data_IF_835728727014
#
_entry.id   IF_835728727014
#
_cell.length_a   1.000
_cell.length_b   1.000
_cell.length_c   1.000
_cell.angle_alpha   90.00
_cell.angle_beta   90.00
_cell.angle_gamma   90.00
#
_symmetry.space_group_name_H-M   'P 1'
#
loop_
_entity.id
_entity.type
_entity.pdbx_description
1 polymer ?
#
# COMPACT_ATOMS: atom_id res chain seq x y z
N UNK A 1 -12.24 -3.40 -7.61
CA UNK A 1 -12.21 -3.02 -5.97
C UNK A 1 -13.38 -1.65 -5.82
N UNK A 2 -13.40 -1.96 -4.65
CA UNK A 2 -14.41 -0.71 -3.95
C UNK A 2 -13.65 -0.41 -2.43
N UNK A 3 -13.47 0.93 -1.89
CA UNK A 3 -12.84 1.55 -0.71
C UNK A 3 -13.29 2.61 -0.24
N UNK A 4 -13.09 2.55 1.42
CA UNK A 4 -14.05 3.87 2.33
C UNK A 4 -13.32 4.86 1.58
N UNK A 5 -14.38 6.11 2.02
CA UNK A 5 -13.48 7.42 1.53
C UNK A 5 -12.72 7.91 2.46
N UNK A 6 -12.19 7.29 3.83
CA UNK A 6 -11.97 7.55 4.84
C UNK A 6 -10.59 6.75 5.09
N UNK A 7 -10.23 6.02 3.99
CA UNK A 7 -9.21 4.69 4.18
C UNK A 7 -7.62 5.17 3.35
N UNK A 8 -6.50 5.21 4.61
CA UNK A 8 -5.67 5.42 4.03
C UNK A 8 -4.84 5.12 2.39
N UNK A 9 -4.70 5.90 1.88
CA UNK A 9 -4.79 5.72 0.30
C UNK A 9 -3.35 5.09 -0.21
N UNK A 10 -2.11 4.82 0.62
CA UNK A 10 -1.57 4.20 0.23
C UNK A 10 -1.66 2.45 0.18
N UNK A 11 -2.54 2.19 1.16
CA UNK A 11 -3.22 0.68 1.40
C UNK A 11 -3.59 0.31 -0.37
N UNK A 12 -4.78 1.56 -0.59
CA UNK A 12 -5.68 1.47 -1.57
C UNK A 12 -5.47 0.72 -2.74
N UNK A 13 -3.87 1.69 -3.31
CA UNK A 13 -3.46 1.05 -4.73
C UNK A 13 -2.71 0.00 -4.61
N UNK A 14 -2.27 -0.61 -3.64
CA UNK A 14 -1.45 -1.92 -2.98
C UNK A 14 -2.44 -2.97 -3.10
N UNK A 15 -3.88 -3.29 -3.02
CA UNK A 15 -5.19 -3.93 -2.65
C UNK A 15 -5.49 -5.33 -3.62
N UNK A 16 -5.35 -4.65 -5.02
CA UNK A 16 -5.62 -5.31 -5.60
C UNK A 16 -4.09 -6.31 -6.30
N UNK A 17 -2.85 -5.81 -5.98
CA UNK A 17 -2.06 -6.39 -6.10
C UNK A 17 -2.09 -7.80 -5.02
N UNK A 18 -2.40 -7.12 -3.66
CA UNK A 18 -2.39 -8.40 -2.58
C UNK A 18 -2.68 -9.46 -3.18
N UNK A 19 -4.33 -9.46 -3.88
CA UNK A 19 -5.09 -10.37 -3.71
C UNK A 19 -4.81 -10.76 -5.25
N UNK A 20 -4.12 -10.65 -5.78
CA UNK A 20 -3.70 -11.42 -7.15
C UNK A 20 -2.19 -11.80 -6.57
N UNK A 21 -1.40 -11.15 -6.12
CA UNK A 21 0.21 -11.94 -5.56
C UNK A 21 -0.46 -13.34 -4.73
N UNK A 22 -1.23 -12.81 -3.78
CA UNK A 22 -1.67 -14.03 -2.92
C UNK A 22 -2.42 -15.36 -3.66
N UNK A 23 -2.99 -15.18 -4.55
CA UNK A 23 -3.71 -16.38 -5.70
C UNK A 23 -2.73 -17.13 -6.07
N UNK A 24 -1.61 -15.96 -6.97
CA UNK A 24 -0.40 -16.56 -7.29
C UNK A 24 0.37 -17.90 -6.49
N UNK A 25 0.73 -17.05 -5.16
CA UNK A 25 1.11 -17.38 -4.34
C UNK A 25 0.88 -19.09 -3.97
N UNK A 26 -0.41 -18.33 -3.58
CA UNK A 26 -1.39 -20.11 -3.90
C UNK A 26 -0.99 -21.26 -4.59
N UNK A 27 -0.72 -21.13 -5.90
CA UNK A 27 -0.83 -21.45 -6.81
C UNK A 27 -2.08 -23.01 -7.59
N UNK A 28 -2.90 -22.68 -6.99
CA UNK A 28 -4.31 -23.74 -6.93
C UNK A 28 -5.26 -22.66 -7.76
N UNK A 29 -6.28 -23.72 -7.89
CA UNK A 29 -7.67 -22.54 -8.31
C UNK A 29 -8.25 -22.68 -6.78
N UNK A 30 -8.37 -21.10 -6.37
CA UNK A 30 -9.53 -20.07 -5.18
C UNK A 30 -10.69 -21.04 -4.45
N UNK A 31 -11.12 -21.61 -5.46
CA UNK A 31 -12.35 -22.42 -5.07
C UNK A 31 -12.02 -23.87 -4.28
N UNK A 32 -9.99 -24.63 -4.45
CA UNK A 32 -9.82 -25.39 -3.74
C UNK A 32 -9.11 -24.89 -2.44
N UNK A 33 -9.11 -23.70 -2.62
CA UNK A 33 -7.95 -23.17 -1.28
C UNK A 33 -9.28 -22.77 -0.59
N UNK A 34 -10.10 -22.21 -0.56
CA UNK A 34 -10.91 -21.52 0.21
C UNK A 34 -12.12 -21.54 0.24
N UNK A 35 -12.51 -21.79 1.70
CA UNK A 35 -14.09 -22.30 2.14
C UNK A 35 -14.91 -20.75 2.90
N UNK A 36 -15.85 -21.20 2.46
CA UNK A 36 -16.94 -20.21 3.32
C UNK A 36 -16.67 -19.88 4.92
N UNK A 37 -16.06 -18.89 5.22
CA UNK A 37 -16.30 -18.42 6.81
C UNK A 37 -14.33 -18.66 6.96
N UNK A 38 -13.50 -18.71 6.02
CA UNK A 38 -12.27 -18.62 5.92
C UNK A 38 -11.68 -17.43 5.74
N UNK A 39 -10.78 -17.06 6.76
CA UNK A 39 -9.98 -15.73 6.84
C UNK A 39 -8.40 -16.01 6.60
N UNK A 40 -7.66 -15.54 5.40
CA UNK A 40 -6.23 -15.43 5.51
C UNK A 40 -5.64 -14.30 6.02
N UNK A 41 -4.33 -14.36 6.50
CA UNK A 41 -3.51 -13.13 6.93
C UNK A 41 -2.33 -12.90 5.87
N UNK A 42 -1.64 -11.93 5.74
CA UNK A 42 -0.89 -11.85 5.00
C UNK A 42 -0.34 -10.53 5.27
N UNK A 43 1.05 -10.25 5.02
CA UNK A 43 1.80 -8.89 5.19
C UNK A 43 3.26 -8.98 4.34
N UNK A 44 3.11 -9.66 3.66
CA UNK A 44 4.70 -10.04 2.40
C UNK A 44 4.25 -9.23 1.96
N UNK A 45 5.66 -7.62 1.64
CA UNK A 45 5.21 -7.11 1.11
C UNK A 45 5.72 -7.34 -0.62
N UNK A 46 6.14 -8.70 -0.85
CA UNK A 46 7.11 -9.32 -2.12
C UNK A 46 5.78 -10.02 -2.74
N UNK A 47 4.77 -10.05 -1.99
CA UNK A 47 2.97 -10.54 -2.30
C UNK A 47 2.24 -9.57 -2.53
N UNK A 48 2.55 -8.43 -2.98
CA UNK A 48 1.67 -7.28 -3.16
C UNK A 48 1.48 -6.41 -2.21
N UNK A 49 1.93 -6.61 -0.99
CA UNK A 49 1.59 -5.38 0.39
C UNK A 49 2.81 -4.44 0.43
N UNK A 50 2.41 -3.54 1.19
CA UNK A 50 3.27 -2.46 1.24
C UNK A 50 4.85 -2.65 2.10
N UNK A 51 4.57 -3.01 3.44
CA UNK A 51 5.76 -3.47 3.95
C UNK A 51 5.41 -4.21 5.22
N UNK A 52 6.36 -5.07 5.93
CA UNK A 52 5.76 -5.93 6.80
C UNK A 52 4.83 -5.29 8.33
N UNK A 53 4.65 -4.25 8.39
CA UNK A 53 3.75 -3.85 9.75
C UNK A 53 2.00 -3.34 8.90
N UNK A 54 2.58 -3.88 7.97
CA UNK A 54 0.92 -3.45 7.33
C UNK A 54 0.47 -5.32 7.41
N UNK A 55 -0.73 -5.90 8.16
CA UNK A 55 -0.82 -6.79 8.15
C UNK A 55 -2.57 -6.76 7.56
N UNK A 56 -2.56 -7.98 6.37
CA UNK A 56 -4.13 -7.69 5.48
C UNK A 56 -4.48 -8.61 6.19
N UNK A 57 -6.22 -8.71 6.67
CA UNK A 57 -6.82 -9.91 6.94
C UNK A 57 -7.92 -9.56 5.30
N UNK A 58 -8.12 -11.26 4.56
CA UNK A 58 -8.47 -11.45 3.38
C UNK A 58 -9.39 -12.35 3.62
N UNK A 59 -10.87 -12.13 3.31
CA UNK A 59 -11.67 -13.47 3.27
C UNK A 59 -12.99 -13.66 2.32
N UNK A 60 -12.80 -14.43 1.89
CA UNK A 60 -13.62 -14.72 0.76
C UNK A 60 -15.30 -14.75 0.85
N UNK A 61 -15.97 -13.94 -0.03
CA UNK A 61 -16.56 -14.05 -0.72
C UNK A 61 -18.07 -15.02 -1.22
N UNK A 62 -18.41 -15.57 -1.13
CA UNK A 62 -19.69 -16.67 -1.78
C UNK A 62 -20.72 -16.27 -2.02
N UNK A 63 -21.67 -16.41 -2.91
CA UNK A 63 -22.73 -16.49 -3.31
C UNK A 63 -23.35 -17.64 -4.03
N UNK A 64 -24.65 -17.98 -3.64
CA UNK A 64 -24.86 -19.41 -4.27
C UNK A 64 -24.36 -20.32 -4.40
N UNK A 65 -23.02 -20.85 -3.59
CA UNK A 65 -22.52 -21.46 -3.76
C UNK A 65 -21.17 -21.77 -4.34
N UNK A 66 -20.43 -20.49 -4.89
CA UNK A 66 -19.51 -20.35 -5.82
C UNK A 66 -18.48 -18.75 -5.23
N UNK A 67 -17.86 -19.00 -5.05
CA UNK A 67 -16.57 -17.89 -4.84
C UNK A 67 -16.77 -16.56 -5.76
N UNK A 68 -17.14 -15.36 -5.35
CA UNK A 68 -17.48 -13.93 -6.52
C UNK A 68 -16.63 -12.99 -5.84
N UNK A 69 -16.08 -12.97 -4.91
CA UNK A 69 -14.60 -12.12 -4.85
C UNK A 69 -14.29 -11.83 -3.12
N UNK A 70 -13.53 -11.17 -2.95
CA UNK A 70 -12.66 -11.09 -1.94
C UNK A 70 -12.83 -9.76 -1.34
N UNK A 71 -13.05 -9.72 0.64
CA UNK A 71 -13.10 -8.57 1.18
C UNK A 71 -12.33 -8.23 1.95
N UNK A 72 -11.28 -7.38 1.99
CA UNK A 72 -9.49 -7.22 2.28
C UNK A 72 -10.07 -6.08 3.19
N UNK A 73 -9.19 -6.09 4.65
CA UNK A 73 -8.64 -5.00 5.44
C UNK A 73 -7.55 -5.34 5.99
N UNK A 74 -6.84 -4.07 5.39
CA UNK A 74 -5.18 -3.96 5.95
C UNK A 74 -4.91 -2.79 7.07
N UNK A 75 -4.61 -3.81 7.97
CA UNK A 75 -3.88 -2.70 9.44
C UNK A 75 -2.40 -2.69 9.27
N UNK A 76 -2.00 -1.08 9.76
CA UNK A 76 -0.75 -1.21 10.48
C UNK A 76 -0.28 -1.63 11.79
N UNK A 77 0.53 -2.95 12.06
CA UNK A 77 0.73 -3.11 13.84
C UNK A 77 1.25 -2.31 13.74
N UNK A 78 2.05 -1.72 15.06
CA UNK A 78 3.13 -1.35 15.28
C UNK A 78 4.69 -1.98 15.39
N UNK A 79 3.99 -3.19 15.66
CA UNK A 79 5.76 -4.01 15.47
C UNK A 79 5.33 -5.72 14.55
N UNK A 80 6.47 -5.76 14.19
CA UNK A 80 6.20 -7.23 13.44
C UNK A 80 7.73 -8.34 13.86
N UNK A 81 7.99 -7.69 15.03
CA UNK A 81 8.95 -8.07 15.22
C UNK A 81 10.82 -7.40 14.65
N UNK A 82 11.76 -8.20 14.32
CA UNK A 82 12.95 -7.69 14.03
C UNK A 82 14.10 -7.28 14.64
N UNK A 83 15.25 -6.70 14.39
CA UNK A 83 16.26 -5.88 15.15
C UNK A 83 15.64 -4.52 15.93
N UNK A 84 15.16 -3.89 15.36
CA UNK A 84 14.72 -2.90 16.25
C UNK A 84 13.29 -2.56 16.43
N UNK A 85 12.65 -2.14 17.68
CA UNK A 85 11.51 -2.22 17.95
C UNK A 85 10.62 -1.13 16.66
N UNK A 86 9.53 -1.42 16.53
CA UNK A 86 8.81 -0.45 15.52
C UNK A 86 8.95 -1.34 14.26
N UNK A 87 10.40 -2.45 14.24
CA UNK A 87 10.30 -2.77 12.66
C UNK A 87 11.30 -1.76 11.42
N UNK A 88 10.81 -0.77 11.57
CA UNK A 88 11.66 0.65 10.74
C UNK A 88 13.51 0.67 11.15
N UNK A 89 13.49 -0.13 10.89
CA UNK A 89 15.09 -0.11 11.45
C UNK A 89 15.89 -0.25 9.64
N UNK A 90 16.12 1.30 9.43
CA UNK A 90 16.79 1.95 8.44
C UNK A 90 17.64 1.43 7.82
N UNK A 91 18.82 0.53 8.96
CA UNK A 91 20.49 0.05 8.43
C UNK A 91 20.32 -1.67 8.02
N UNK A 92 18.90 -2.10 8.45
CA UNK A 92 18.65 -3.42 7.48
C UNK A 92 18.90 -3.91 6.14
N UNK A 93 19.85 -4.69 6.41
CA UNK A 93 20.64 -5.03 4.62
C UNK A 93 19.22 -5.89 3.97
N UNK A 94 18.67 -6.21 4.63
CA UNK A 94 17.70 -7.71 4.49
C UNK A 94 16.07 -7.64 4.49
N UNK A 95 15.01 -7.83 3.79
CA UNK A 95 13.51 -8.44 4.54
C UNK A 95 13.66 -9.08 5.86
N UNK A 96 15.27 -9.95 5.77
CA UNK A 96 15.03 -10.95 6.72
C UNK A 96 15.21 -10.25 8.01
N UNK A 97 15.89 -9.07 8.42
CA UNK A 97 15.85 -8.41 9.47
C UNK A 97 15.01 -7.64 9.69
N UNK A 98 13.64 -7.63 9.17
CA UNK A 98 12.97 -6.60 8.80
C UNK A 98 11.52 -7.15 9.80
N UNK A 99 11.59 -8.47 10.38
CA UNK A 99 10.58 -8.80 11.14
C UNK A 99 9.92 -10.07 10.29
N UNK A 100 8.53 -10.71 10.70
CA UNK A 100 8.03 -11.63 10.08
C UNK A 100 7.33 -11.34 8.79
N UNK A 101 7.87 -12.36 8.43
CA UNK A 101 7.09 -11.92 6.28
C UNK A 101 6.15 -13.20 6.81
N UNK A 102 4.98 -12.69 6.80
CA UNK A 102 3.73 -13.93 6.67
C UNK A 102 3.24 -14.42 5.64
N UNK A 103 3.52 -15.07 4.92
CA UNK A 103 2.64 -15.55 3.59
C UNK A 103 1.32 -15.69 3.38
N UNK A 104 0.36 -16.12 2.61
CA UNK A 104 -0.83 -16.40 2.84
C UNK A 104 -1.29 -17.48 3.51
N UNK A 105 -2.03 -17.56 5.14
CA UNK A 105 -1.90 -18.27 6.08
C UNK A 105 -3.31 -18.11 6.59
N UNK A 106 -4.16 -19.24 6.26
CA UNK A 106 -5.72 -18.90 7.36
C UNK A 106 -5.58 -18.95 8.89
N UNK A 107 -5.70 -17.76 9.63
CA UNK A 107 -6.00 -17.72 10.64
C UNK A 107 -7.41 -17.87 11.59
N UNK A 108 -8.31 -18.02 10.25
CA UNK A 108 -9.69 -18.80 10.41
C UNK A 108 -9.98 -19.49 9.30
N UNK A 109 -10.95 -20.41 9.94
CA UNK A 109 -10.93 -22.31 8.81
C UNK A 109 -12.13 -22.43 8.84
N UNK A 110 -12.74 -22.34 8.44
CA UNK A 110 -14.82 -22.41 8.39
C UNK A 110 -15.19 -22.10 9.45
N UNK A 111 -14.70 -20.94 9.68
CA UNK A 111 -15.40 -20.31 11.12
C UNK A 111 -14.74 -20.42 12.14
N UNK A 112 -13.91 -21.08 12.43
CA UNK A 112 -12.91 -21.41 13.50
C UNK A 112 -11.80 -20.81 13.23
N UNK A 113 -11.35 -20.13 14.68
CA UNK A 113 -10.28 -19.43 14.84
C UNK A 113 -9.04 -20.53 15.04
N UNK A 114 -7.80 -20.32 14.29
CA UNK A 114 -6.47 -20.77 14.01
C UNK A 114 -5.52 -20.51 15.09
N UNK A 115 -5.76 -20.69 16.38
CA UNK A 115 -4.76 -20.08 17.68
C UNK A 115 -3.30 -20.38 17.46
N UNK A 116 -3.02 -21.44 17.32
CA UNK A 116 -1.31 -21.97 16.91
C UNK A 116 -0.93 -21.39 16.15
N UNK A 117 -1.39 -21.02 15.08
CA UNK A 117 -1.19 -19.54 13.69
C UNK A 117 -1.03 -18.54 14.53
N UNK A 118 -1.96 -18.14 14.99
CA UNK A 118 -1.97 -16.35 15.77
C UNK A 118 -0.91 -16.56 16.73
N UNK A 119 -0.34 -18.10 17.90
CA UNK A 119 0.40 -17.72 19.16
C UNK A 119 1.58 -17.79 18.25
N UNK A 120 1.71 -18.15 17.35
CA UNK A 120 3.01 -18.27 16.56
C UNK A 120 3.94 -16.80 16.20
N UNK A 121 2.36 -16.35 15.46
CA UNK A 121 3.03 -14.91 14.55
C UNK A 121 3.08 -14.14 15.81
N UNK A 122 2.38 -13.72 16.99
CA UNK A 122 2.25 -13.41 18.19
C UNK A 122 3.15 -13.17 19.11
N UNK A 123 3.95 -14.95 19.17
CA UNK A 123 5.49 -14.89 19.93
C UNK A 123 6.19 -13.91 19.67
N UNK A 124 6.40 -13.72 18.22
CA UNK A 124 7.51 -12.99 17.06
C UNK A 124 7.43 -11.25 17.33
N UNK A 125 6.25 -11.15 17.69
CA UNK A 125 6.66 -9.58 17.77
C UNK A 125 6.15 -9.01 19.08
N UNK A 126 6.82 -7.95 19.20
CA UNK A 126 6.41 -6.70 20.43
C UNK A 126 4.87 -6.40 20.82
N UNK A 127 4.97 -6.35 22.02
CA UNK A 127 3.36 -5.57 22.45
C UNK A 127 2.29 -6.83 21.59
N UNK A 128 2.25 -7.78 21.77
CA UNK A 128 1.69 -9.09 20.95
C UNK A 128 0.20 -9.00 22.32
N UNK A 129 -0.30 -8.45 22.99
CA UNK A 129 -1.44 -8.07 23.01
C UNK A 129 -2.04 -6.96 22.71
N UNK A 130 -1.29 -5.88 21.99
CA UNK A 130 -2.06 -4.50 20.71
C UNK A 130 -2.09 -5.58 19.42
N UNK A 131 -1.27 -6.21 19.36
CA UNK A 131 -1.13 -6.78 17.76
C UNK A 131 -2.43 -7.89 17.79
N UNK A 132 -2.51 -8.69 19.31
CA UNK A 132 -3.91 -9.30 18.90
C UNK A 132 -5.22 -8.69 18.82
N UNK A 133 -5.14 -7.97 19.40
CA UNK A 133 -6.38 -6.45 19.55
C UNK A 133 -6.67 -6.44 17.76
N UNK A 134 -5.73 -6.14 17.40
CA UNK A 134 -5.66 -5.66 15.89
C UNK A 134 -5.81 -6.92 15.03
N UNK A 135 -5.37 -7.86 15.10
CA UNK A 135 -5.61 -9.49 14.32
C UNK A 135 -7.07 -9.80 14.43
N UNK A 136 -7.50 -9.68 15.41
CA UNK A 136 -9.09 -9.33 15.81
C UNK A 136 -10.22 -8.29 15.32
N UNK A 137 -9.87 -7.05 15.32
CA UNK A 137 -10.24 -6.45 14.46
C UNK A 137 -10.19 -6.28 13.07
N UNK A 138 -9.31 -6.66 12.88
CA UNK A 138 -8.80 -7.04 11.12
C UNK A 138 -9.72 -8.12 11.22
N UNK A 139 -10.20 -9.25 11.67
CA UNK A 139 -10.97 -10.35 11.41
C UNK A 139 -12.40 -9.88 11.62
N UNK A 140 -12.67 -8.91 12.35
CA UNK A 140 -14.09 -8.46 12.58
C UNK A 140 -14.74 -7.58 11.46
N UNK A 141 -13.48 -7.04 10.84
CA UNK A 141 -13.82 -6.35 9.86
C UNK A 141 -14.14 -7.02 8.65
N UNK A 142 -13.40 -8.02 8.21
CA UNK A 142 -13.39 -8.95 6.80
C UNK A 142 -15.04 -9.39 6.87
N UNK A 143 -15.15 -9.98 8.20
CA UNK A 143 -16.85 -10.69 8.68
C UNK A 143 -17.67 -9.89 8.73
N UNK A 144 -17.48 -8.56 8.95
CA UNK A 144 -18.36 -7.49 8.69
C UNK A 144 -18.79 -7.01 7.38
N UNK A 145 -17.83 -6.94 6.88
CA UNK A 145 -17.69 -6.59 5.21
C UNK A 145 -18.86 -7.63 4.26
N UNK A 146 -18.05 -8.78 4.01
CA UNK A 146 -18.35 -9.78 3.92
C UNK A 146 -19.89 -9.79 3.77
N UNK A 147 -20.36 -10.41 5.35
CA UNK A 147 -21.78 -10.10 5.92
C UNK A 147 -22.90 -8.85 4.99
N UNK A 148 -21.93 -7.72 4.79
CA UNK A 148 -22.78 -6.35 4.15
C UNK A 148 -23.04 -7.13 2.84
N UNK A 149 -21.95 -7.54 1.80
CA UNK A 149 -21.91 -7.79 0.73
C UNK A 149 -23.01 -9.10 -0.02
N UNK A 150 -22.88 -9.81 1.36
CA UNK A 150 -23.71 -10.68 1.12
C UNK A 150 -25.33 -10.55 1.20
N UNK A 151 -25.55 -9.77 2.14
CA UNK A 151 -27.19 -9.10 2.17
C UNK A 151 -27.26 -8.02 1.28
N UNK A 152 -26.32 -7.35 0.78
CA UNK A 152 -26.56 -7.02 -1.03
C UNK A 152 -26.47 -8.04 -2.16
N UNK A 153 -26.02 -9.22 -2.06
CA UNK A 153 -26.40 -9.44 -3.22
C UNK A 153 -27.56 -10.78 -2.96
N UNK A 154 -27.79 -11.11 -1.70
CA UNK A 154 -29.53 -11.10 -1.59
C UNK A 154 -30.54 -10.52 -2.05
N UNK A 155 -30.28 -9.20 -1.72
CA UNK A 155 -31.24 -8.24 -2.22
C UNK A 155 -31.49 -7.79 -3.58
N UNK A 156 -30.46 -7.83 -4.44
CA UNK A 156 -29.84 -7.64 -6.21
C UNK A 156 -29.77 -8.49 -7.35
N UNK A 157 -29.57 -9.59 -6.18
CA UNK A 157 -28.96 -11.10 -7.11
C UNK A 157 -27.39 -10.78 -7.38
N UNK A 158 -26.62 -11.87 -7.59
CA UNK A 158 -24.86 -11.69 -7.92
C UNK A 158 -24.84 -11.05 -9.00
N UNK A 159 -25.57 -11.46 -10.17
CA UNK A 159 -25.16 -10.78 -11.31
C UNK A 159 -25.47 -9.18 -11.42
N UNK A 160 -25.93 -8.91 -10.73
CA UNK A 160 -26.01 -7.29 -10.61
C UNK A 160 -25.23 -6.50 -9.86
N UNK A 161 -24.95 -7.22 -8.80
CA UNK A 161 -23.15 -6.90 -7.84
C UNK A 161 -22.39 -7.03 -8.69
N UNK A 162 -22.49 -8.07 -9.69
CA UNK A 162 -20.82 -7.83 -9.94
C UNK A 162 -20.90 -7.29 -11.27
N UNK A 163 -21.71 -7.39 -11.97
CA UNK A 163 -22.06 -6.33 -13.32
C UNK A 163 -22.04 -4.76 -12.09
N UNK A 164 -22.14 -4.44 -11.41
CA UNK A 164 -21.90 -2.91 -10.62
C UNK A 164 -20.55 -2.83 -10.36
N UNK A 165 -19.42 -4.14 -9.88
CA UNK A 165 -18.42 -3.79 -9.71
C UNK A 165 -17.46 -3.97 -11.01
N UNK A 166 -17.89 -4.08 -12.14
CA UNK A 166 -17.43 -4.52 -13.61
C UNK A 166 -17.24 -3.00 -13.94
N UNK A 167 -18.52 -2.54 -13.95
CA UNK A 167 -19.15 -0.88 -14.41
C UNK A 167 -18.10 0.42 -13.67
N UNK A 168 -17.92 -0.69 -12.33
CA UNK A 168 -17.15 0.60 -11.64
C UNK A 168 -15.69 0.67 -11.83
N UNK A 169 -15.44 -0.50 -11.76
CA UNK A 169 -13.96 -0.53 -12.94
C UNK A 169 -13.84 0.07 -13.94
N UNK A 170 -14.19 0.10 -14.94
CA UNK A 170 -14.68 0.95 -16.28
C UNK A 170 -14.93 2.27 -16.24
N UNK A 171 -15.86 2.72 -15.33
CA UNK A 171 -15.75 3.67 -14.48
C UNK A 171 -14.33 4.92 -14.75
N UNK A 172 -13.79 4.16 -13.67
CA UNK A 172 -13.10 4.52 -12.93
C UNK A 172 -11.72 4.90 -14.42
N UNK A 173 -11.66 3.69 -15.25
CA UNK A 173 -10.76 3.94 -16.48
C UNK A 173 -10.86 4.89 -17.22
N UNK A 174 -12.57 5.02 -17.67
CA UNK A 174 -12.70 6.27 -18.06
C UNK A 174 -12.79 7.76 -17.94
N UNK A 175 -12.73 7.70 -16.23
CA UNK A 175 -12.44 8.80 -15.79
C UNK A 175 -10.75 9.47 -16.26
N UNK A 176 -10.04 8.52 -15.56
CA UNK A 176 -8.37 9.16 -15.92
C UNK A 176 -8.42 9.07 -17.44
N UNK A 177 -8.64 8.56 -18.24
CA UNK A 177 -8.51 8.67 -19.57
C UNK A 177 -8.96 10.00 -20.26
N UNK A 178 -10.12 10.08 -19.56
CA UNK A 178 -10.69 11.74 -19.80
C UNK A 178 -10.16 12.79 -19.43
N UNK A 179 -9.19 12.64 -18.47
CA UNK A 179 -8.22 13.97 -18.14
C UNK A 179 -7.31 13.62 -18.48
N UNK A 180 -6.80 12.24 -18.78
CA UNK A 180 -5.33 12.04 -19.96
C UNK A 180 -5.32 12.91 -21.76
N UNK A 181 -6.68 12.28 -21.47
CA UNK A 181 -7.25 13.53 -23.42
C UNK A 181 -7.69 14.93 -23.24
N UNK A 182 -7.34 15.45 -22.01
CA UNK A 182 -7.37 16.93 -21.56
C UNK A 182 -5.52 18.02 -21.58
N UNK A 183 -4.61 17.00 -21.70
CA UNK A 183 -3.30 17.01 -21.47
C UNK A 183 -2.74 17.19 -22.55
N UNK A 184 -1.29 18.04 -23.19
CA UNK A 184 -0.96 17.72 -23.92
C UNK A 184 0.21 16.54 -24.57
N UNK A 185 0.00 16.10 -25.56
CA UNK A 185 0.57 14.81 -25.88
C UNK A 185 2.35 15.47 -25.68
N UNK A 186 3.29 14.36 -25.28
CA UNK A 186 4.55 13.71 -25.85
C UNK A 186 5.00 13.51 -24.32
N UNK A 187 6.50 13.58 -24.09
CA UNK A 187 7.13 13.08 -22.96
C UNK A 187 7.51 14.55 -22.09
N UNK A 188 7.44 14.24 -20.34
CA UNK A 188 7.73 14.94 -19.54
C UNK A 188 8.68 14.28 -18.69
N UNK A 189 10.00 14.69 -18.52
CA UNK A 189 10.81 13.97 -17.91
C UNK A 189 11.19 14.56 -16.18
N UNK A 190 11.46 13.93 -15.34
CA UNK A 190 11.14 14.59 -13.67
C UNK A 190 11.96 13.58 -12.90
N UNK A 191 12.42 14.41 -11.78
CA UNK A 191 13.80 13.82 -11.07
C UNK A 191 13.12 14.29 -9.80
N UNK A 192 13.13 13.37 -8.59
CA UNK A 192 13.38 13.10 -7.17
C UNK A 192 14.38 12.72 -7.00
N UNK A 193 15.30 13.57 -6.27
CA UNK A 193 16.12 12.93 -4.84
C UNK A 193 15.97 12.68 -3.92
N UNK A 194 16.38 11.73 -2.97
CA UNK A 194 16.43 11.26 -1.72
C UNK A 194 18.06 11.00 -1.22
N UNK A 195 18.37 11.89 0.41
CA UNK A 195 19.28 12.13 0.47
C UNK A 195 20.38 10.99 0.65
N UNK A 196 19.93 9.83 1.26
CA UNK A 196 21.50 9.15 1.26
C UNK A 196 20.89 7.46 1.18
N UNK A 197 21.64 6.63 0.78
CA UNK A 197 21.13 4.91 1.69
C UNK A 197 21.35 4.87 2.89
N UNK A 198 20.86 4.82 4.07
CA UNK A 198 21.44 5.01 5.21
C UNK A 198 22.11 3.91 5.58
N UNK A 199 22.16 2.93 4.77
CA UNK A 199 23.38 1.84 4.73
C UNK A 199 24.39 1.95 4.14
N UNK A 200 24.48 2.88 3.34
CA UNK A 200 25.24 3.22 1.99
C UNK A 200 26.53 4.41 2.36
N UNK A 201 26.50 5.34 1.33
CA UNK A 201 27.89 6.66 1.43
C UNK A 201 26.61 7.31 1.15
N UNK A 202 27.20 8.34 2.67
CA UNK A 202 25.92 9.29 3.28
C UNK A 202 26.18 10.32 2.06
N UNK A 203 27.23 10.75 0.92
CA UNK A 203 27.56 11.68 -0.04
C UNK A 203 27.00 11.66 -1.38
N UNK A 204 26.27 10.35 -1.33
CA UNK A 204 25.80 9.87 -2.43
C UNK A 204 23.98 9.72 -2.64
N UNK A 205 23.46 10.44 -3.00
CA UNK A 205 22.17 10.74 -2.76
C UNK A 205 21.56 9.58 -3.87
N UNK A 206 20.30 8.70 -3.77
CA UNK A 206 19.57 8.47 -4.46
C UNK A 206 18.44 8.86 -5.12
N UNK A 207 18.22 8.86 -6.64
CA UNK A 207 17.59 9.15 -7.71
C UNK A 207 16.21 8.27 -8.07
N UNK A 208 15.48 8.91 -7.94
CA UNK A 208 13.97 8.23 -8.59
C UNK A 208 13.67 9.23 -9.71
N UNK A 209 13.26 8.81 -11.14
CA UNK A 209 13.13 9.22 -11.84
C UNK A 209 11.91 8.76 -12.92
N UNK A 210 11.43 9.48 -13.14
CA UNK A 210 10.64 9.70 -14.35
C UNK A 210 9.99 10.24 -15.87
N UNK A 211 9.81 9.00 -16.48
CA UNK A 211 9.17 9.61 -17.66
C UNK A 211 8.11 9.63 -18.35
N UNK A 212 7.10 10.67 -17.80
CA UNK A 212 5.68 10.34 -18.15
C UNK A 212 4.97 10.95 -20.01
N UNK A 213 4.58 9.86 -20.60
CA UNK A 213 4.78 10.43 -22.21
C UNK A 213 3.39 9.99 -22.16
N UNK A 214 2.29 11.47 -22.64
CA UNK A 214 0.42 11.18 -23.01
C UNK A 214 1.17 11.15 -24.31
N UNK A 215 -0.11 10.67 -24.36
CA UNK A 215 -0.74 9.94 -25.97
C UNK A 215 -1.93 9.89 -26.36
N UNK A 216 -2.93 10.82 -26.31
CA UNK A 216 -3.84 10.98 -26.54
C UNK A 216 -4.81 10.73 -25.40
N UNK A 217 -5.48 9.44 -25.25
CA UNK A 217 -6.82 9.25 -23.88
C UNK A 217 -5.86 8.49 -22.84
N UNK A 218 -4.31 7.95 -23.38
CA UNK A 218 -3.37 6.77 -22.81
C UNK A 218 -2.14 7.64 -21.84
N UNK A 219 -1.68 7.27 -20.69
CA UNK A 219 0.19 7.82 -20.18
C UNK A 219 1.02 6.64 -20.13
N UNK A 220 2.23 6.46 -20.59
CA UNK A 220 3.05 5.52 -19.67
C UNK A 220 4.11 6.46 -19.07
N UNK A 221 4.05 5.49 -17.67
CA UNK A 221 5.09 6.28 -16.66
C UNK A 221 5.86 5.11 -16.92
N UNK A 222 7.67 5.81 -17.35
CA UNK A 222 8.44 4.87 -17.38
C UNK A 222 9.44 5.12 -16.33
N UNK A 223 9.94 4.18 -15.61
CA UNK A 223 10.96 4.38 -14.11
C UNK A 223 12.17 4.04 -14.31
N UNK A 224 13.03 3.06 -16.11
CA UNK A 224 13.71 2.96 -15.93
C UNK A 224 15.10 3.70 -15.61
N UNK A 225 15.02 4.96 -15.60
CA UNK A 225 16.28 5.97 -15.30
C UNK A 225 17.05 6.15 -13.88
N UNK A 226 15.37 5.02 -12.98
CA UNK A 226 16.04 5.10 -11.45
C UNK A 226 17.26 4.52 -11.11
N UNK A 227 17.60 4.84 -9.67
CA UNK A 227 18.77 4.55 -9.42
C UNK A 227 18.53 3.32 -8.92
N UNK A 228 19.76 1.92 -9.00
CA UNK A 228 20.05 0.83 -8.57
C UNK A 228 19.77 0.85 -6.96
N UNK A 229 18.99 0.10 -6.46
CA UNK A 229 18.58 -0.62 -5.50
C UNK A 229 19.38 -0.35 -3.95
N UNK A 230 18.99 0.38 -3.04
CA UNK A 230 19.75 1.05 -1.82
C UNK A 230 19.94 -0.44 -1.56
N UNK A 231 20.88 -0.41 -0.15
CA UNK A 231 21.71 -1.29 0.73
C UNK A 231 20.58 -1.42 1.79
N UNK A 232 20.50 -0.37 1.89
CA UNK A 232 19.30 -0.12 3.26
C UNK A 232 17.61 0.23 3.43
N UNK A 233 17.30 0.32 3.87
CA UNK A 233 15.39 -0.18 3.99
C UNK A 233 14.83 1.32 3.35
N UNK A 234 15.33 2.09 2.65
CA UNK A 234 14.54 3.11 1.14
C UNK A 234 14.51 2.40 0.12
N UNK A 235 14.03 1.18 -0.10
CA UNK A 235 13.84 0.61 -1.22
C UNK A 235 11.76 0.53 -1.25
N UNK A 236 11.78 0.33 -2.63
CA UNK A 236 10.68 0.13 -2.81
C UNK A 236 10.00 -1.55 -3.55
N UNK A 237 8.86 -2.50 -3.39
CA UNK A 237 8.70 -3.19 -4.01
C UNK A 237 7.62 -2.37 -5.28
N UNK A 238 7.49 -3.13 -6.36
CA UNK A 238 6.92 -2.79 -8.14
C UNK A 238 5.23 -2.30 -7.18
N UNK A 239 4.26 -3.30 -6.27
CA UNK A 239 2.97 -2.59 -6.27
C UNK A 239 3.37 -1.15 -4.98
N UNK A 240 4.22 -0.90 -4.39
CA UNK A 240 4.15 -0.24 -3.76
C UNK A 240 4.10 1.53 -4.36
N UNK A 241 5.68 1.17 -5.73
CA UNK A 241 5.83 2.59 -6.34
C UNK A 241 4.65 2.50 -7.16
N UNK A 242 3.59 1.36 -7.95
CA UNK A 242 2.49 1.89 -8.94
C UNK A 242 1.76 2.33 -7.90
N UNK A 243 1.37 2.17 -6.52
CA UNK A 243 0.21 2.40 -5.84
C UNK A 243 1.02 4.10 -4.94
N UNK A 244 1.94 4.20 -4.96
CA UNK A 244 2.31 5.94 -5.32
C UNK A 244 1.82 6.73 -6.23
N UNK A 245 1.80 6.05 -7.44
CA UNK A 245 2.20 6.78 -8.70
C UNK A 245 0.27 7.37 -8.95
N UNK A 246 -0.35 5.95 -8.78
CA UNK A 246 -1.96 6.49 -9.04
C UNK A 246 -2.50 7.38 -7.87
N UNK A 247 -2.29 7.13 -6.52
CA UNK A 247 -2.53 7.52 -5.52
C UNK A 247 -2.36 9.19 -5.20
N UNK A 248 -1.68 9.33 -5.88
CA UNK A 248 -1.35 11.31 -6.05
C UNK A 248 -2.45 11.61 -7.19
N UNK A 249 -3.40 10.92 -7.60
CA UNK A 249 -4.37 11.17 -8.95
C UNK A 249 -5.40 10.97 -8.05
N UNK A 250 -5.65 10.32 -7.41
CA UNK A 250 -6.66 10.12 -6.34
C UNK A 250 -8.12 10.73 -6.28
N UNK A 251 -7.65 12.07 -6.18
CA UNK A 251 -8.51 12.78 -6.45
C UNK A 251 -9.61 13.11 -7.71
N UNK A 252 -8.96 12.69 -8.95
CA UNK A 252 -9.85 12.01 -10.19
C UNK A 252 -10.93 11.08 -10.02
N UNK A 253 -10.53 10.43 -9.72
CA UNK A 253 -11.85 8.72 -9.48
C UNK A 253 -11.56 7.71 -8.61
N UNK A 254 -12.83 7.28 -8.54
CA UNK A 254 -12.76 6.23 -7.37
C UNK A 254 -11.84 5.06 -7.36
N UNK A 255 -10.64 5.05 -6.13
CA UNK A 255 -9.16 3.95 -6.51
C UNK A 255 -9.76 2.64 -6.50
N UNK A 256 -9.62 2.02 -7.73
CA UNK A 256 -9.94 0.68 -7.98
C UNK A 256 -9.12 0.30 -9.77
N UNK A 257 -8.96 -0.78 -9.64
CA UNK A 257 -8.13 -1.73 -10.84
C UNK A 257 -7.93 -0.77 -12.31
N UNK A 258 -9.15 0.19 -12.41
CA UNK A 258 -9.30 0.66 -13.61
C UNK A 258 -8.59 1.85 -13.97
N UNK A 259 -8.00 2.58 -13.45
CA UNK A 259 -6.98 3.54 -12.89
C UNK A 259 -5.54 3.03 -13.60
N UNK A 260 -5.54 1.71 -13.47
CA UNK A 260 -4.12 1.00 -13.88
C UNK A 260 -4.14 0.12 -15.30
N UNK A 261 -5.46 0.34 -15.85
CA UNK A 261 -5.57 -0.01 -17.17
C UNK A 261 -5.59 1.46 -18.15
N UNK A 262 -5.42 2.49 -17.67
CA UNK A 262 -5.54 3.86 -18.79
C UNK A 262 -3.56 3.82 -18.35
N UNK A 263 -3.22 3.40 -17.42
CA UNK A 263 -1.04 4.21 -17.82
C UNK A 263 -0.46 2.74 -18.28
N UNK A 264 0.20 2.84 -18.84
CA UNK A 264 1.26 1.79 -19.20
C UNK A 264 2.47 1.96 -18.38
N UNK A 265 3.02 0.79 -17.02
CA UNK A 265 3.99 1.12 -16.52
C UNK A 265 5.19 0.68 -16.71
N UNK A 266 6.60 1.30 -17.49
CA UNK A 266 7.49 0.46 -17.45
C UNK A 266 8.58 0.98 -16.19
N UNK A 267 8.58 -0.37 -15.52
CA UNK A 267 9.29 -0.39 -14.37
C UNK A 267 10.14 -1.70 -14.45
N UNK A 268 11.29 -1.92 -14.96
CA UNK A 268 12.38 -3.19 -14.47
C UNK A 268 12.42 -3.44 -13.38
N UNK A 269 12.77 -4.80 -12.95
CA UNK A 269 12.71 -5.21 -11.62
C UNK A 269 14.53 -4.94 -11.54
N UNK A 270 14.68 -4.97 -9.96
CA UNK A 270 16.27 -4.50 -10.03
C UNK A 270 16.10 -3.21 -9.52
N UNK A 271 15.88 -2.27 -9.69
CA UNK A 271 15.90 -1.06 -9.08
C UNK A 271 14.54 -0.28 -7.75
N UNK A 272 15.75 0.96 -7.56
CA UNK A 272 15.22 1.66 -5.96
C UNK A 272 13.45 1.14 -5.82
N UNK A 273 12.85 1.75 -7.19
CA UNK A 273 11.24 1.17 -7.19
C UNK A 273 11.04 -0.04 -7.01
N UNK A 274 11.74 -0.84 -7.47
CA UNK A 274 11.05 -2.24 -7.91
C UNK A 274 12.14 -3.45 -7.46
N UNK A 275 12.44 -3.25 -6.24
CA UNK A 275 13.08 -4.28 -5.17
C UNK A 275 12.48 -5.86 -5.61
N UNK A 276 13.83 -6.89 -5.52
CA UNK A 276 13.21 -8.02 -5.13
C UNK A 276 13.41 -8.74 -4.13
N UNK A 277 12.76 -9.80 -3.68
CA UNK A 277 13.11 -10.25 -1.92
C UNK A 277 14.98 -10.82 -1.95
N UNK A 278 15.21 -10.65 -1.58
CA UNK A 278 15.39 -10.13 -0.25
C UNK A 278 15.75 -9.14 0.17
N UNK A 279 15.49 -8.00 -0.52
CA UNK A 279 15.69 -6.50 -0.50
C UNK A 279 14.96 -5.95 0.93
N UNK A 280 15.67 -5.48 1.94
CA UNK A 280 14.81 -4.12 2.84
C UNK A 280 14.12 -3.00 2.12
N UNK A 281 12.85 -2.93 2.53
CA UNK A 281 11.36 -2.34 2.47
C UNK A 281 11.02 -1.80 3.42
N UNK A 282 11.58 -1.72 4.73
CA UNK A 282 11.08 -1.65 6.10
C UNK A 282 9.79 -0.08 5.90
N UNK A 283 11.28 1.15 5.34
CA UNK A 283 11.11 2.46 5.90
C UNK A 283 11.12 2.96 4.05
N UNK A 284 10.25 2.27 2.80
CA UNK A 284 9.34 2.46 1.56
C UNK A 284 8.85 3.53 1.68
N UNK A 285 7.38 3.92 2.83
CA UNK A 285 6.42 4.57 3.30
C UNK A 285 7.50 6.16 3.40
N UNK A 286 8.28 6.34 4.05
CA UNK A 286 8.95 7.37 4.36
C UNK A 286 10.34 7.90 3.65
N UNK A 287 10.43 7.22 2.29
CA UNK A 287 11.64 7.54 1.80
C UNK A 287 10.92 7.84 0.31
N UNK A 288 10.79 6.77 -0.52
CA UNK A 288 10.66 6.59 -1.77
C UNK A 288 9.15 6.45 -2.21
N UNK A 289 8.44 5.53 -1.48
CA UNK A 289 6.69 6.20 -1.57
C UNK A 289 6.59 7.89 -1.94
N UNK A 290 6.67 9.12 -0.76
CA UNK A 290 6.88 10.12 -0.93
C UNK A 290 7.20 10.86 -2.66
N UNK A 291 8.59 10.29 -2.72
CA UNK A 291 9.19 10.68 -3.89
C UNK A 291 8.77 10.52 -5.34
N UNK A 292 8.48 9.52 -5.57
CA UNK A 292 7.24 8.70 -6.39
C UNK A 292 6.27 9.98 -6.49
N UNK A 293 5.54 10.20 -5.40
CA UNK A 293 4.42 10.94 -5.60
C UNK A 293 4.85 12.28 -6.14
N UNK A 294 6.04 12.83 -5.55
CA UNK A 294 6.52 14.29 -6.38
C UNK A 294 7.32 14.27 -7.65
N UNK A 295 7.25 12.76 -8.29
CA UNK A 295 7.40 12.83 -9.53
C UNK A 295 6.06 13.11 -10.26
N UNK A 296 5.19 12.45 -9.90
CA UNK A 296 3.80 13.04 -10.47
C UNK A 296 3.62 13.89 -10.24
N UNK A 297 3.85 14.68 -9.19
CA UNK A 297 3.04 16.21 -9.16
C UNK A 297 4.00 17.31 -9.93
N UNK A 298 5.41 16.83 -9.97
CA UNK A 298 5.75 17.79 -10.96
C UNK A 298 6.00 17.54 -12.78
N UNK A 299 5.56 16.75 -12.91
CA UNK A 299 5.25 16.17 -13.88
C UNK A 299 3.92 16.96 -14.63
N UNK A 300 3.20 16.66 -13.48
CA UNK A 300 1.74 17.77 -13.74
C UNK A 300 1.93 18.93 -13.50
N UNK A 301 2.97 19.36 -12.61
CA UNK A 301 3.28 20.97 -12.85
C UNK A 301 3.92 21.62 -13.70
N UNK A 302 4.42 20.59 -15.55
CA UNK A 302 4.88 20.77 -16.22
C UNK A 302 3.24 21.41 -17.26
N UNK A 303 3.02 20.05 -17.63
CA UNK A 303 1.94 20.03 -17.90
C UNK A 303 0.13 20.60 -17.36
N UNK A 304 0.21 21.30 -16.66
CA UNK A 304 -1.12 21.66 -16.47
C UNK A 304 -1.47 22.22 -14.75
N UNK A 305 -0.14 23.25 -14.78
CA UNK A 305 0.52 24.37 -13.29
C UNK A 305 -0.83 24.60 -12.70
N UNK A 306 -1.86 25.17 -13.22
CA UNK A 306 -2.68 25.24 -12.73
C UNK A 306 -3.80 24.41 -12.14
N UNK A 307 -3.70 23.81 -11.77
CA UNK A 307 -4.47 22.03 -11.30
C UNK A 307 -3.61 21.83 -10.44
N UNK A 308 -2.54 21.72 -10.67
CA UNK A 308 -1.04 21.09 -9.85
C UNK A 308 -0.85 21.69 -8.44
N UNK A 309 0.41 21.06 -7.64
CA UNK A 309 0.32 21.71 -6.78
C UNK A 309 2.62 21.24 -6.58
N UNK A 310 3.01 21.97 -5.47
CA UNK A 310 4.15 21.65 -5.72
C UNK A 310 4.48 20.00 -4.44
N UNK A 311 5.33 19.81 -3.92
CA UNK A 311 5.03 18.83 -3.25
C UNK A 311 4.46 18.76 -1.81
N UNK A 312 4.12 17.98 -0.95
CA UNK A 312 3.91 18.34 0.11
C UNK A 312 4.77 17.95 1.54
N UNK A 313 4.92 18.26 2.51
CA UNK A 313 5.89 18.05 3.74
C UNK A 313 5.81 15.95 3.28
N UNK A 314 7.18 15.25 2.57
CA UNK A 314 7.49 14.09 3.50
C UNK A 314 6.48 13.58 4.61
N UNK A 315 6.35 11.85 4.36
CA UNK A 315 6.28 11.40 5.55
C UNK A 315 7.24 11.14 6.19
N UNK A 316 7.19 11.77 7.67
CA UNK A 316 8.78 11.35 8.75
C UNK A 316 7.92 10.51 9.54
N UNK A 317 8.21 9.24 9.79
CA UNK A 317 7.82 8.03 11.21
C UNK A 317 9.13 8.69 11.93
N UNK A 318 8.75 8.77 13.16
CA UNK A 318 9.28 9.33 14.67
C UNK A 318 8.54 7.77 15.70
N UNK A 319 9.77 6.58 15.40
CA UNK A 319 9.48 5.56 17.04
C UNK A 319 10.33 5.68 17.64
N UNK A 320 9.67 5.62 18.37
CA UNK A 320 9.60 5.86 19.90
C UNK A 320 9.48 4.26 21.15
N UNK A 321 10.77 3.78 21.50
CA UNK A 321 10.37 2.59 22.48
C UNK A 321 11.18 2.65 23.21
N UNK A 322 10.68 1.55 24.28
CA UNK A 322 11.35 1.54 25.69
C UNK A 322 10.63 0.64 26.57
N UNK A 323 10.91 1.18 27.80
CA UNK A 323 10.25 0.16 29.45
C UNK A 323 9.71 1.65 29.92
N UNK A 324 8.23 1.71 30.22
CA UNK A 324 7.56 2.83 30.85
C UNK A 324 7.56 2.57 32.48
N UNK A 325 8.25 3.07 33.14
CA UNK A 325 8.75 2.91 34.97
C UNK A 325 7.75 3.70 35.74
N UNK A 326 6.42 4.04 35.30
CA UNK A 326 5.53 4.78 35.93
C UNK A 326 4.50 3.83 36.25
N UNK A 327 4.11 4.05 37.81
CA UNK A 327 2.80 3.23 38.63
C UNK A 327 2.42 3.03 38.07
N UNK A 328 1.33 1.75 37.56
CA UNK A 328 0.28 0.78 36.92
C UNK A 328 0.76 1.29 35.56
N UNK A 329 1.51 1.78 34.93
CA UNK A 329 1.94 1.20 33.50
C UNK A 329 3.19 0.86 33.27
N UNK A 330 3.38 -0.35 34.06
CA UNK A 330 4.71 -1.08 34.35
C UNK A 330 5.24 -1.77 32.92
N UNK A 331 5.60 -1.48 31.70
CA UNK A 331 5.52 -2.19 29.94
C UNK A 331 6.37 -1.62 29.15
N UNK A 332 6.78 -2.82 28.33
CA UNK A 332 7.16 -2.24 27.16
C UNK A 332 6.14 -1.12 26.33
N UNK A 333 6.49 -0.69 25.91
CA UNK A 333 5.72 0.46 24.70
C UNK A 333 6.86 0.16 23.33
N UNK A 334 5.61 0.36 22.10
CA UNK A 334 6.38 1.62 20.96
C UNK A 334 5.35 2.22 20.44
N UNK A 335 5.58 3.17 20.58
CA UNK A 335 5.10 4.38 19.89
C UNK A 335 5.47 4.97 18.26
N UNK A 336 4.51 4.99 17.68
CA UNK A 336 4.75 5.82 16.32
C UNK A 336 4.09 7.12 16.47
N UNK A 337 5.14 8.29 16.07
CA UNK A 337 4.67 9.49 15.78
C UNK A 337 4.73 9.62 14.71
N UNK A 338 3.43 10.01 14.18
CA UNK A 338 3.17 10.36 12.46
C UNK A 338 3.47 12.27 12.36
N UNK A 339 4.53 12.43 12.21
CA UNK A 339 4.56 14.16 12.24
C UNK A 339 3.69 14.49 11.09
N UNK A 340 2.74 15.32 11.18
CA UNK A 340 1.96 16.03 10.61
C UNK A 340 2.89 17.50 9.37
N UNK A 341 2.70 17.89 8.38
CA UNK A 341 3.12 19.08 7.53
C UNK A 341 2.18 19.12 6.98
N UNK A 342 2.51 20.24 5.88
CA UNK A 342 2.12 21.09 5.20
C UNK A 342 1.74 20.18 3.65
N UNK A 343 0.83 21.37 2.77
CA UNK A 343 0.54 20.92 1.63
C UNK A 343 1.54 21.97 1.03
N UNK A 344 2.00 21.61 -0.28
CA UNK A 344 2.89 21.89 -0.94
C UNK A 344 1.83 23.25 -1.94
N UNK A 345 3.11 24.54 -1.96
CA UNK A 345 1.81 25.91 -2.71
C UNK A 345 1.05 25.56 -3.91
N UNK A 346 0.14 26.06 -4.28
CA UNK A 346 -0.78 26.07 -5.54
C UNK A 346 -0.52 27.63 -6.50
N UNK A 347 -0.34 27.40 -7.56
CA UNK A 347 -0.88 28.48 -8.33
C UNK A 347 -2.16 29.17 -8.55
N UNK A 348 -2.70 28.50 -8.21
CA UNK A 348 -4.15 29.66 -8.71
C UNK A 348 -4.78 29.69 -6.75
N UNK A 349 -3.67 29.68 -5.98
CA UNK A 349 -3.93 29.88 -4.10
C UNK A 349 -3.15 30.58 -3.58
N UNK A 350 -2.86 31.19 -3.03
CA UNK A 350 -1.93 32.39 -2.08
C UNK A 350 -1.38 31.14 -1.09
N UNK A 351 -1.87 30.54 -0.46
CA UNK A 351 -1.62 29.41 1.03
C UNK A 351 -2.13 28.15 0.43
N UNK A 352 -1.60 27.57 1.49
CA UNK A 352 -2.02 25.92 1.16
C UNK A 352 -1.87 25.67 2.40
N UNK A 353 -2.57 24.65 3.40
CA UNK A 353 -3.15 23.94 4.74
C UNK A 353 -1.53 23.67 5.66
N UNK A 354 -1.28 24.31 6.51
CA UNK A 354 -0.05 23.92 6.92
C UNK A 354 0.57 23.09 8.47
N UNK A 355 -0.77 22.49 8.74
CA UNK A 355 -1.34 21.22 9.66
C UNK A 355 -2.34 20.49 9.58
N UNK A 356 -2.00 19.40 8.83
CA UNK A 356 -3.44 18.79 8.66
C UNK A 356 -3.92 17.73 9.74
N UNK A 357 -4.48 18.30 10.95
CA UNK A 357 -4.77 17.20 11.36
C UNK A 357 -5.98 16.62 10.67
N UNK A 358 -6.32 15.38 10.62
CA UNK A 358 -7.22 14.14 10.68
C UNK A 358 -7.81 13.84 11.69
#
# INVERSE_FOLDING_TARGET
MASGVRDLAAHLGTHPFTIKGMLDWIGTDPEEYFRPGDVVLINDPYIGGTHHNDMRAVMPFYFDGSLAGFVQNSMHWTDIGGHVPGTFDSNSRSSYGEGLAVPPIHVVREGVFQPEVSNLILRNVRMAEVARGDLLTSIGAVRLGTQRLQALARRYGTGMITAAMDEFIEYSEDLLRAEFAKLPDGPTEVEALLDCDPAGDPDQPLSAHMVLTVHGDRATMDFSGSSPPATGAVNSTRSVTLSAAVVTMKMIFPMNQGVFRAIDFVLPPGLLLSVEFPSPVSGCAAGVYPAVCDLVLKAFMHLVPERSMAGPTGLINTITAGYDPRPGFEREFVMYLWLEGGWGGRAARKDNATAMTT
#
